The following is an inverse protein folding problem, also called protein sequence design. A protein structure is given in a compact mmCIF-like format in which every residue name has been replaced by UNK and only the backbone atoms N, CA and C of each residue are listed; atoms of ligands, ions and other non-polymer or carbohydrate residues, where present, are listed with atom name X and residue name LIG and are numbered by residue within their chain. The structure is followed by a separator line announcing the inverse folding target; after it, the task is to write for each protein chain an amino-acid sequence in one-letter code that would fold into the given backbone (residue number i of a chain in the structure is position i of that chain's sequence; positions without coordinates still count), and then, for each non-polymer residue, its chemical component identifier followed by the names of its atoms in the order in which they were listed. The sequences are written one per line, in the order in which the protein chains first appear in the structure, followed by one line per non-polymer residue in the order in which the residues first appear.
data_IF_369065179110
#
_entry.id   IF_369065179110
#
_cell.length_a   1.000
_cell.length_b   1.000
_cell.length_c   1.000
_cell.angle_alpha   90.00
_cell.angle_beta   90.00
_cell.angle_gamma   90.00
#
_symmetry.space_group_name_H-M   'P 1'
#
loop_
_entity.id
_entity.type
_entity.pdbx_description
1 polymer ?
#
# COMPACT_ATOMS: atom_id res chain seq x y z
N UNK A 1 -13.42 47.34 3.78
CA UNK A 1 -14.44 46.92 3.80
C UNK A 1 -14.00 44.89 3.64
N UNK A 2 -13.58 44.32 4.70
CA UNK A 2 -13.16 42.81 4.20
C UNK A 2 -13.92 41.39 4.75
N UNK A 3 -14.78 40.92 3.83
CA UNK A 3 -15.71 39.88 3.76
C UNK A 3 -14.95 38.61 3.97
N UNK A 4 -15.16 38.43 5.66
CA UNK A 4 -14.98 37.04 5.87
C UNK A 4 -15.76 36.20 5.37
N UNK A 5 -15.33 34.62 4.87
CA UNK A 5 -16.62 33.62 4.42
C UNK A 5 -17.28 33.01 5.14
N UNK A 6 -18.38 32.54 5.54
CA UNK A 6 -18.80 31.62 7.01
C UNK A 6 -18.35 30.43 7.18
N UNK A 7 -17.86 29.77 7.89
CA UNK A 7 -17.48 28.80 8.34
C UNK A 7 -19.10 28.08 8.65
N UNK A 8 -18.52 27.12 7.40
CA UNK A 8 -19.78 25.83 7.77
C UNK A 8 -19.28 24.85 8.53
N UNK A 9 -19.71 24.78 9.36
CA UNK A 9 -19.52 23.91 10.71
C UNK A 9 -19.93 22.35 9.96
N UNK A 10 -19.36 21.44 9.54
CA UNK A 10 -19.75 20.11 8.48
C UNK A 10 -19.33 19.27 10.05
N UNK A 11 -20.84 18.88 10.35
CA UNK A 11 -20.94 17.88 11.61
C UNK A 11 -19.95 16.74 11.19
N UNK A 12 -19.24 16.08 11.52
CA UNK A 12 -18.39 15.14 11.27
C UNK A 12 -19.58 13.70 12.13
N UNK A 13 -20.39 13.05 11.47
CA UNK A 13 -20.90 12.06 11.54
C UNK A 13 -19.77 11.00 12.07
N UNK A 14 -19.84 10.70 13.46
CA UNK A 14 -19.60 9.95 13.83
C UNK A 14 -19.65 8.26 13.13
N UNK A 15 -18.87 8.15 11.86
CA UNK A 15 -19.45 6.57 10.96
C UNK A 15 -18.79 5.65 12.13
N UNK A 16 -19.65 4.85 12.86
CA UNK A 16 -19.35 3.37 13.73
C UNK A 16 -18.30 3.28 13.27
N UNK A 17 -17.29 2.13 14.17
CA UNK A 17 -16.25 1.63 13.10
C UNK A 17 -16.89 0.39 12.72
N UNK A 18 -16.00 0.33 11.43
CA UNK A 18 -16.99 -0.79 10.28
C UNK A 18 -17.00 -1.90 11.17
N UNK A 19 -17.85 -3.24 10.53
CA UNK A 19 -17.97 -4.35 10.96
C UNK A 19 -16.64 -5.42 11.02
N UNK A 20 -16.61 -6.15 11.90
CA UNK A 20 -15.68 -7.02 12.24
C UNK A 20 -15.75 -7.78 10.82
N UNK A 21 -14.56 -7.97 9.89
CA UNK A 21 -14.69 -9.08 9.23
C UNK A 21 -14.82 -10.31 9.56
N UNK A 22 -15.70 -11.52 9.08
CA UNK A 22 -15.89 -12.80 9.51
C UNK A 22 -14.50 -13.57 9.42
N UNK A 23 -14.44 -14.66 9.97
CA UNK A 23 -13.26 -15.57 9.80
C UNK A 23 -12.99 -15.84 8.61
N UNK A 24 -13.62 -16.28 7.60
CA UNK A 24 -13.60 -16.57 6.40
C UNK A 24 -13.12 -15.74 5.46
N UNK A 25 -13.91 -14.21 5.65
CA UNK A 25 -13.08 -13.01 5.09
C UNK A 25 -11.38 -13.01 5.64
N UNK A 26 -11.33 -13.32 6.61
CA UNK A 26 -9.69 -13.31 7.10
C UNK A 26 -8.92 -14.15 6.12
N UNK A 27 -9.26 -15.45 6.46
CA UNK A 27 -8.69 -16.29 5.80
C UNK A 27 -8.67 -16.37 4.41
N UNK A 28 -9.52 -15.93 3.33
CA UNK A 28 -9.65 -15.90 2.40
C UNK A 28 -8.68 -14.42 1.86
N UNK A 29 -7.92 -13.49 2.42
CA UNK A 29 -7.64 -12.13 2.46
C UNK A 29 -5.85 -12.89 2.85
N UNK A 30 -5.71 -13.78 3.78
CA UNK A 30 -4.51 -14.37 3.97
C UNK A 30 -3.94 -14.66 2.41
N UNK A 31 -5.21 -15.78 2.17
CA UNK A 31 -4.63 -16.75 0.94
C UNK A 31 -4.08 -15.72 -0.19
N UNK A 32 -5.33 -14.56 -0.02
CA UNK A 32 -5.10 -13.83 -1.43
C UNK A 32 -3.63 -13.11 -1.41
N UNK A 33 -2.93 -13.03 0.12
CA UNK A 33 -1.65 -12.27 0.22
C UNK A 33 -0.68 -13.40 0.02
N UNK A 34 -0.86 -14.71 0.24
CA UNK A 34 0.13 -15.66 0.21
C UNK A 34 0.59 -16.11 1.34
N UNK A 35 -0.07 -16.02 2.46
CA UNK A 35 0.32 -16.18 3.80
C UNK A 35 -1.01 -16.89 4.51
N UNK A 36 -1.67 -17.89 3.71
CA UNK A 36 -2.75 -18.73 3.88
C UNK A 36 -1.93 -20.13 4.71
N UNK A 37 -0.92 -20.28 4.52
CA UNK A 37 0.04 -21.51 5.30
C UNK A 37 0.21 -20.85 7.05
N UNK A 38 0.02 -20.22 6.92
CA UNK A 38 0.41 -19.70 8.14
C UNK A 38 -0.46 -19.88 9.92
N UNK A 39 -2.27 -20.53 8.78
CA UNK A 39 -3.30 -21.02 9.67
C UNK A 39 -2.63 -22.58 9.87
N UNK A 40 -2.10 -23.17 9.47
CA UNK A 40 -1.23 -24.43 9.84
C UNK A 40 -0.19 -24.67 10.04
N UNK A 41 0.73 -23.33 10.63
CA UNK A 41 2.15 -23.32 10.58
C UNK A 41 2.80 -24.09 12.10
N UNK A 42 2.34 -23.72 13.18
CA UNK A 42 1.90 -24.72 14.34
C UNK A 42 0.95 -25.15 14.84
N UNK A 43 1.34 -25.63 15.81
CA UNK A 43 0.07 -26.21 16.73
C UNK A 43 -0.94 -25.55 17.26
N UNK A 44 -0.72 -24.42 17.20
CA UNK A 44 -1.65 -23.25 17.71
C UNK A 44 -1.38 -22.25 17.18
N UNK A 45 -1.36 -22.06 15.44
CA UNK A 45 -2.16 -21.84 14.34
C UNK A 45 -3.45 -21.61 14.09
N UNK A 46 -3.81 -20.55 14.97
CA UNK A 46 -5.35 -20.13 14.48
C UNK A 46 -5.57 -18.15 14.20
N UNK A 47 -6.42 -18.03 13.72
CA UNK A 47 -7.02 -16.08 14.23
C UNK A 47 -6.61 -16.04 15.47
N UNK A 48 -6.78 -16.46 16.24
CA UNK A 48 -6.67 -15.70 17.40
C UNK A 48 -5.32 -16.04 18.46
N UNK A 49 -4.80 -16.35 17.42
CA UNK A 49 -3.40 -16.90 18.10
C UNK A 49 -2.71 -15.76 18.23
N UNK A 50 -1.85 -15.32 19.32
CA UNK A 50 -1.44 -14.33 20.40
C UNK A 50 0.34 -14.62 20.18
N UNK A 51 1.16 -13.64 19.96
CA UNK A 51 1.98 -13.57 19.57
C UNK A 51 3.26 -12.28 19.35
N UNK A 52 4.71 -12.66 19.54
CA UNK A 52 5.73 -11.48 19.00
C UNK A 52 5.41 -11.29 17.37
N UNK A 53 4.78 -11.19 16.31
CA UNK A 53 4.61 -11.56 15.47
C UNK A 53 5.75 -10.26 14.50
N UNK A 54 6.33 -9.78 14.96
CA UNK A 54 7.93 -8.77 14.56
C UNK A 54 8.82 -10.11 14.68
N UNK A 55 8.94 -10.46 15.40
CA UNK A 55 10.18 -11.80 15.33
C UNK A 55 9.72 -12.94 14.81
N UNK A 56 8.61 -13.52 14.72
CA UNK A 56 7.81 -14.73 14.14
C UNK A 56 8.21 -14.54 12.65
N UNK A 57 7.54 -13.40 11.94
CA UNK A 57 7.02 -13.22 10.53
C UNK A 57 8.56 -13.03 10.31
N UNK A 58 8.93 -13.17 8.74
CA UNK A 58 10.55 -12.82 8.04
C UNK A 58 9.42 -11.35 7.57
N UNK A 59 10.89 -10.43 7.13
CA UNK A 59 10.46 -9.07 6.47
C UNK A 59 9.36 -9.08 5.80
N UNK A 60 9.17 -10.25 4.56
CA UNK A 60 8.38 -10.19 3.43
C UNK A 60 7.12 -10.75 4.09
N UNK A 61 7.08 -11.76 5.04
CA UNK A 61 5.28 -11.95 5.68
C UNK A 61 4.82 -10.65 6.26
N UNK A 62 5.98 -10.58 6.74
CA UNK A 62 5.26 -8.87 7.84
C UNK A 62 4.59 -8.09 6.77
N UNK A 63 5.73 -7.72 5.60
CA UNK A 63 4.95 -6.11 4.17
C UNK A 63 3.66 -6.90 3.48
N UNK A 64 3.15 -8.80 3.27
CA UNK A 64 2.48 -9.38 2.92
C UNK A 64 1.06 -9.08 3.90
N UNK A 65 1.18 -8.96 5.12
CA UNK A 65 0.05 -9.09 5.95
C UNK A 65 -0.03 -7.56 6.09
N UNK A 66 0.77 -6.42 5.72
CA UNK A 66 -0.05 -5.27 6.01
C UNK A 66 -0.77 -4.83 4.63
N UNK A 67 -0.60 -5.43 3.23
CA UNK A 67 -0.96 -5.49 2.26
C UNK A 67 -2.52 -5.99 2.37
N UNK A 68 -2.74 -7.63 3.42
CA UNK A 68 -3.94 -8.11 3.68
C UNK A 68 -4.73 -6.78 4.58
N UNK A 69 -3.74 -5.79 5.45
CA UNK A 69 -4.75 -5.08 6.19
C UNK A 69 -4.99 -3.80 5.28
N UNK A 70 -4.37 -3.48 4.44
CA UNK A 70 -5.20 -2.57 2.99
C UNK A 70 -6.65 -3.44 2.85
N UNK A 71 -6.34 -4.19 2.32
CA UNK A 71 -6.99 -4.97 1.75
C UNK A 71 -8.59 -5.19 2.30
N UNK A 72 -8.56 -5.34 3.61
CA UNK A 72 -9.44 -5.74 4.78
C UNK A 72 -9.97 -4.50 4.91
N UNK A 73 -9.53 -2.98 5.44
CA UNK A 73 -9.83 -1.84 5.70
C UNK A 73 -10.32 -0.88 4.76
N UNK A 74 -10.14 -1.21 2.93
CA UNK A 74 -10.47 -0.24 2.39
C UNK A 74 -10.01 1.06 2.08
N UNK A 75 -9.00 1.73 2.93
CA UNK A 75 -9.37 3.61 2.94
C UNK A 75 -9.10 4.41 1.41
N UNK A 76 -9.99 5.38 1.39
CA UNK A 76 -10.02 5.85 0.56
C UNK A 76 -8.62 6.26 -0.49
N UNK A 77 -7.63 6.11 0.48
CA UNK A 77 -6.26 6.43 0.30
C UNK A 77 -4.78 5.91 0.86
N UNK A 78 -4.26 4.69 0.73
CA UNK A 78 -3.33 3.68 1.04
C UNK A 78 -1.74 4.81 0.86
N UNK A 79 -0.78 5.01 2.00
CA UNK A 79 0.74 5.28 1.41
C UNK A 79 1.14 4.22 2.00
N UNK A 80 1.88 3.71 1.13
CA UNK A 80 3.39 2.67 0.93
C UNK A 80 4.71 2.79 1.20
N UNK A 81 5.13 3.03 2.01
CA UNK A 81 6.80 3.51 2.17
C UNK A 81 7.68 2.02 2.37
N UNK A 82 8.41 2.03 1.34
CA UNK A 82 8.80 0.80 0.98
C UNK A 82 8.38 -0.44 0.86
N UNK A 83 6.89 -0.32 1.06
CA UNK A 83 5.93 -1.87 1.55
C UNK A 83 6.63 -2.89 0.56
N UNK A 84 7.04 -2.90 -0.47
CA UNK A 84 7.84 -4.39 -0.77
C UNK A 84 9.38 -4.48 -0.99
N UNK A 85 10.02 -3.61 -0.40
CA UNK A 85 11.08 -3.91 -0.38
C UNK A 85 11.81 -5.32 -0.04
N UNK A 86 11.23 -5.77 0.61
CA UNK A 86 11.70 -7.39 0.82
C UNK A 86 10.91 -8.25 0.42
N UNK A 87 10.00 -8.12 -1.13
CA UNK A 87 9.34 -9.06 -1.48
C UNK A 87 10.21 -9.21 -3.02
N UNK A 88 9.97 -10.36 -3.83
CA UNK A 88 10.55 -11.00 -4.75
C UNK A 88 9.37 -10.47 -5.95
N UNK A 89 9.71 -9.95 -6.91
CA UNK A 89 9.19 -9.87 -8.43
C UNK A 89 7.81 -10.16 -8.23
N UNK A 90 7.39 -11.39 -8.09
CA UNK A 90 6.08 -12.43 -8.43
C UNK A 90 5.43 -12.06 -7.11
N UNK A 91 5.23 -11.97 -6.19
CA UNK A 91 4.96 -11.18 -4.90
C UNK A 91 4.83 -9.51 -4.93
N UNK A 92 5.54 -8.77 -5.80
CA UNK A 92 5.42 -7.38 -5.62
C UNK A 92 4.14 -7.55 -6.36
N UNK A 93 4.61 -7.84 -7.67
CA UNK A 93 3.20 -7.78 -9.10
C UNK A 93 2.11 -8.23 -8.18
N UNK A 94 2.07 -9.31 -7.73
CA UNK A 94 0.55 -9.59 -6.86
C UNK A 94 -0.15 -8.52 -6.18
N UNK A 95 0.24 -8.33 -5.10
CA UNK A 95 0.04 -7.54 -4.03
C UNK A 95 -0.25 -5.57 -4.89
N UNK A 96 0.36 -5.59 -5.52
CA UNK A 96 -0.07 -4.41 -6.76
C UNK A 96 -1.37 -4.74 -7.35
N UNK A 97 -1.50 -6.04 -7.78
CA UNK A 97 -2.52 -6.10 -8.33
C UNK A 97 -3.97 -6.22 -7.89
N UNK A 98 -3.71 -7.11 -6.11
CA UNK A 98 -4.64 -6.74 -5.37
C UNK A 98 -5.15 -5.09 -5.02
N UNK A 99 -4.21 -4.71 -5.40
CA UNK A 99 -4.92 -3.06 -4.79
C UNK A 99 -4.96 -2.03 -5.93
N UNK A 100 -4.78 -2.78 -7.16
CA UNK A 100 -5.30 -2.35 -8.44
C UNK A 100 -7.09 -2.24 -8.68
N UNK A 101 -7.18 -3.44 -8.02
CA UNK A 101 -8.72 -4.38 -7.63
C UNK A 101 -9.49 -3.56 -6.55
N UNK A 102 -8.76 -2.51 -5.84
CA UNK A 102 -9.91 -1.91 -4.70
C UNK A 102 -10.34 -0.20 -5.15
N UNK A 103 -12.24 -0.80 -5.82
CA UNK A 103 -12.36 0.33 -6.40
C UNK A 103 -12.37 1.97 -5.81
N UNK A 104 -12.13 1.69 -4.82
CA UNK A 104 -12.31 3.40 -3.95
C UNK A 104 -11.08 3.68 -3.30
N UNK A 105 -10.05 3.01 -3.65
CA UNK A 105 -8.95 3.38 -3.01
C UNK A 105 -7.43 3.68 -3.66
N UNK A 106 -7.26 4.99 -3.72
CA UNK A 106 -6.21 5.54 -4.23
C UNK A 106 -5.02 5.07 -3.59
N UNK A 107 -3.78 4.94 -3.88
CA UNK A 107 -2.14 4.68 -3.13
C UNK A 107 -1.21 5.35 -3.96
N UNK A 108 -0.25 5.74 -3.19
CA UNK A 108 1.17 6.85 -2.92
C UNK A 108 2.26 5.19 -3.02
N UNK A 109 2.75 5.40 -3.58
CA UNK A 109 4.07 4.11 -2.91
C UNK A 109 5.20 5.38 -2.97
N UNK A 110 6.42 5.53 -2.06
CA UNK A 110 7.49 5.35 -1.67
C UNK A 110 8.39 4.59 -2.37
N UNK A 111 9.42 4.46 -2.88
CA UNK A 111 10.18 3.43 -3.18
C UNK A 111 11.49 3.86 -4.48
N UNK A 112 12.47 2.69 -4.93
CA UNK A 112 13.45 3.17 -5.48
C UNK A 112 13.50 1.83 -6.86
N UNK A 113 12.21 0.81 -6.33
CA UNK A 113 12.53 -0.24 -7.64
C UNK A 113 11.77 0.04 -9.18
N UNK A 114 12.18 0.52 -10.01
CA UNK A 114 11.69 0.93 -11.52
C UNK A 114 10.31 -0.22 -11.58
N UNK A 115 10.32 -1.48 -11.29
CA UNK A 115 9.17 -2.11 -11.04
C UNK A 115 7.73 -1.43 -10.54
N UNK A 116 7.89 -0.36 -10.23
CA UNK A 116 7.01 0.52 -9.50
C UNK A 116 6.28 1.51 -10.06
N UNK A 117 6.94 1.73 -11.34
CA UNK A 117 6.38 2.34 -12.60
C UNK A 117 5.16 2.08 -13.36
N UNK A 118 5.22 0.83 -13.06
CA UNK A 118 4.28 -0.38 -13.91
C UNK A 118 2.78 -0.15 -13.47
N UNK A 119 2.82 0.05 -11.75
CA UNK A 119 1.89 -0.05 -11.24
C UNK A 119 1.01 1.34 -10.75
N UNK A 120 1.64 2.66 -11.52
CA UNK A 120 1.10 3.82 -10.92
C UNK A 120 1.14 4.67 -12.29
N UNK A 121 -0.02 5.43 -12.22
CA UNK A 121 -0.14 6.27 -13.52
C UNK A 121 0.71 7.70 -13.72
N UNK A 122 0.72 8.05 -12.13
CA UNK A 122 1.99 9.48 -12.23
C UNK A 122 2.93 9.42 -11.35
N UNK A 123 4.08 9.64 -11.36
CA UNK A 123 5.24 10.33 -10.27
C UNK A 123 5.41 11.40 -9.88
N UNK A 124 5.22 11.52 -8.66
CA UNK A 124 5.85 12.79 -8.17
C UNK A 124 7.09 12.76 -8.06
N UNK A 125 7.98 13.91 -8.65
CA UNK A 125 9.10 14.09 -8.33
C UNK A 125 9.94 15.37 -7.48
N UNK A 126 10.59 14.67 -6.65
CA UNK A 126 10.73 15.97 -5.39
C UNK A 126 12.47 16.15 -6.04
N UNK A 127 12.66 17.89 -6.18
CA UNK A 127 13.70 18.01 -7.16
C UNK A 127 14.87 19.11 -5.62
N UNK A 128 15.53 17.98 -5.15
CA UNK A 128 17.01 18.79 -4.63
C UNK A 128 16.03 19.50 -3.23
N UNK A 129 17.07 20.19 -2.44
CA UNK A 129 16.71 20.72 -1.22
C UNK A 129 15.98 22.32 -1.07
N UNK A 130 15.53 22.69 -2.69
CA UNK A 130 14.85 23.44 -2.58
C UNK A 130 13.17 23.43 -2.64
N UNK A 131 12.92 22.37 -2.39
CA UNK A 131 11.55 21.94 -2.23
C UNK A 131 10.74 22.20 -3.45
N UNK A 132 11.29 22.32 -4.74
CA UNK A 132 10.88 22.10 -6.26
C UNK A 132 10.24 20.43 -6.41
N UNK A 133 9.19 20.51 -6.83
CA UNK A 133 8.46 19.66 -7.48
C UNK A 133 7.73 19.37 -8.41
N UNK A 134 7.59 18.24 -9.30
CA UNK A 134 7.09 18.14 -10.24
C UNK A 134 6.08 16.81 -10.76
N UNK A 135 4.81 16.92 -11.09
CA UNK A 135 4.45 15.40 -11.93
C UNK A 135 4.24 15.34 -12.94
N UNK A 136 4.82 13.80 -13.08
CA UNK A 136 5.32 13.12 -14.41
C UNK A 136 4.08 12.33 -14.69
N UNK A 137 3.86 11.73 -15.56
CA UNK A 137 3.29 10.14 -16.23
C UNK A 137 4.61 9.51 -15.80
N UNK A 138 4.15 8.25 -15.40
CA UNK A 138 5.05 6.69 -15.05
C UNK A 138 5.38 6.87 -16.70
N UNK A 139 5.21 6.98 -18.02
CA UNK A 139 5.58 6.52 -18.96
C UNK A 139 6.62 7.53 -18.62
N UNK A 140 6.73 8.80 -19.02
CA UNK A 140 7.52 9.92 -19.10
C UNK A 140 8.51 9.90 -18.29
N UNK A 141 8.34 9.44 -16.95
CA UNK A 141 9.15 9.48 -15.91
C UNK A 141 10.31 8.45 -16.56
N UNK A 142 9.78 7.31 -16.76
CA UNK A 142 10.79 6.14 -17.31
C UNK A 142 11.36 6.00 -18.55
N UNK A 143 11.53 7.14 -19.58
CA UNK A 143 11.83 7.57 -20.72
C UNK A 143 13.06 8.85 -20.44
N UNK A 144 13.03 9.20 -19.06
CA UNK A 144 13.86 10.53 -18.81
C UNK A 144 15.31 9.56 -18.05
N UNK A 145 14.13 8.30 -16.91
CA UNK A 145 15.37 7.96 -16.23
C UNK A 145 15.97 6.92 -17.32
N UNK A 146 15.63 6.63 -18.29
CA UNK A 146 16.84 5.47 -19.60
C UNK A 146 17.45 6.52 -19.89
N UNK A 147 16.80 7.87 -20.32
CA UNK A 147 17.88 8.11 -21.06
C UNK A 147 19.21 8.55 -19.95
N UNK A 148 19.31 9.22 -18.65
CA UNK A 148 19.93 9.45 -18.23
C UNK A 148 20.84 8.34 -18.13
N UNK A 149 20.82 7.95 -17.73
CA UNK A 149 21.56 6.72 -17.52
C UNK A 149 22.73 5.95 -18.90
N UNK A 150 22.23 6.53 -20.34
CA UNK A 150 22.36 6.35 -21.42
C UNK A 150 23.61 7.44 -21.65
N UNK A 151 23.31 8.44 -21.16
CA UNK A 151 24.50 10.03 -21.51
C UNK A 151 25.40 9.88 -20.14
N UNK A 152 25.74 8.69 -19.30
CA UNK A 152 26.57 8.70 -17.92
C UNK A 152 27.45 7.77 -18.01
#
# INVERSE_FOLDING_TARGET
MSKTPPRTTGGAASQGAPPKPSDATLVQTLERVNLGYLLTRTDNASLDATGDWSSILSLGEQQRLAFARVLLARPPVAVLDEATSALDAENEAEMYALLRRLPDTAFVSVGHRASLLGYHDDVLRLEGRGGAWRVLSAEAYGKEATRTLEEA
#
